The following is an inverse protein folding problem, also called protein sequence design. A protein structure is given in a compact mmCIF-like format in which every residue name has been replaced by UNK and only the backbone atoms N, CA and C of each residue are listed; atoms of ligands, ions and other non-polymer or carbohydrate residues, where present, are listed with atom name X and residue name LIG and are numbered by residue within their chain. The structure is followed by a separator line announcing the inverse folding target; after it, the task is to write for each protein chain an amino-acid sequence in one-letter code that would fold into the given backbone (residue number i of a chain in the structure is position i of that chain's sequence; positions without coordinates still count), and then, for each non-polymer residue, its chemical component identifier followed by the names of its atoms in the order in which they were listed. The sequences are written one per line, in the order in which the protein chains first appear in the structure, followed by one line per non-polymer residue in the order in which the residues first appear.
data_IF_706979204774
#
_entry.id   IF_706979204774
#
_cell.length_a   1.000
_cell.length_b   1.000
_cell.length_c   1.000
_cell.angle_alpha   90.00
_cell.angle_beta   90.00
_cell.angle_gamma   90.00
#
_symmetry.space_group_name_H-M   'P 1'
#
loop_
_entity.id
_entity.type
_entity.pdbx_description
1 polymer ?
#
# COMPACT_ATOMS: atom_id res chain seq x y z
N UNK A 1 -18.48 -22.15 -0.41
CA UNK A 1 -19.04 -23.01 0.65
C UNK A 1 -18.00 -23.00 2.15
N UNK A 2 -16.69 -23.13 1.91
CA UNK A 2 -15.42 -23.74 2.96
C UNK A 2 -15.69 -22.74 3.42
N UNK A 3 -15.06 -21.66 3.33
CA UNK A 3 -14.62 -20.35 3.47
C UNK A 3 -15.83 -19.45 4.85
N UNK A 4 -16.84 -19.37 4.36
CA UNK A 4 -18.75 -19.56 4.89
C UNK A 4 -18.50 -20.39 6.21
N UNK A 5 -18.30 -21.70 6.23
CA UNK A 5 -18.37 -22.33 7.07
C UNK A 5 -17.26 -22.03 8.36
N UNK A 6 -16.10 -22.03 7.54
CA UNK A 6 -15.00 -21.53 8.50
C UNK A 6 -15.44 -20.57 9.51
N UNK A 7 -16.02 -19.55 8.98
CA UNK A 7 -16.15 -18.08 9.91
C UNK A 7 -17.65 -18.24 10.84
N UNK A 8 -18.70 -19.33 10.17
CA UNK A 8 -19.97 -19.21 11.17
C UNK A 8 -19.54 -20.42 12.29
N UNK A 9 -18.08 -21.13 12.09
CA UNK A 9 -17.91 -22.20 12.93
C UNK A 9 -16.73 -21.42 14.10
N UNK A 10 -16.13 -20.03 13.43
CA UNK A 10 -15.72 -19.06 14.38
C UNK A 10 -16.42 -18.48 15.27
N UNK A 11 -17.32 -17.80 14.70
CA UNK A 11 -18.14 -17.21 15.83
C UNK A 11 -18.99 -17.80 16.42
N UNK A 12 -20.01 -19.40 16.14
CA UNK A 12 -20.31 -19.93 16.97
C UNK A 12 -19.29 -20.72 18.57
N UNK A 13 -18.17 -20.58 17.86
CA UNK A 13 -17.24 -20.68 19.24
C UNK A 13 -16.23 -19.68 19.68
N UNK A 14 -16.98 -18.63 19.38
CA UNK A 14 -16.38 -16.91 19.84
C UNK A 14 -15.23 -16.81 19.57
N UNK A 15 -14.46 -17.44 18.55
CA UNK A 15 -12.90 -17.28 18.39
C UNK A 15 -12.69 -15.82 17.81
N UNK A 16 -12.34 -15.16 18.67
CA UNK A 16 -11.32 -13.96 18.05
C UNK A 16 -10.02 -13.39 18.31
N UNK A 17 -9.31 -12.80 17.66
CA UNK A 17 -8.39 -11.57 17.65
C UNK A 17 -8.11 -10.75 17.92
N UNK A 18 -7.61 -9.70 18.72
CA UNK A 18 -7.49 -8.46 18.02
C UNK A 18 -6.25 -7.71 17.03
N UNK A 19 -6.48 -7.07 16.61
CA UNK A 19 -5.58 -6.57 15.10
C UNK A 19 -5.61 -5.16 15.30
N UNK A 20 -4.08 -4.45 14.91
CA UNK A 20 -4.12 -3.28 14.34
C UNK A 20 -4.22 -2.40 13.16
N UNK A 21 -4.68 -1.20 12.99
CA UNK A 21 -5.23 -0.43 11.82
C UNK A 21 -4.36 0.53 11.53
N UNK A 22 -4.54 1.26 10.69
CA UNK A 22 -3.30 2.22 10.27
C UNK A 22 -4.35 3.42 10.03
N UNK A 23 -3.94 4.29 10.47
CA UNK A 23 -4.51 5.92 10.67
C UNK A 23 -3.97 6.61 9.87
N UNK A 24 -4.89 7.17 8.84
CA UNK A 24 -4.37 8.47 7.57
C UNK A 24 -4.63 10.02 8.72
N UNK A 25 -3.78 10.56 8.45
CA UNK A 25 -4.25 12.03 9.00
C UNK A 25 -3.99 12.91 7.68
N UNK A 26 -4.95 13.65 7.07
CA UNK A 26 -4.65 14.92 6.05
C UNK A 26 -4.24 15.96 6.84
N UNK A 27 -3.29 16.49 7.36
CA UNK A 27 -3.12 17.79 8.04
C UNK A 27 -3.22 19.17 7.51
N UNK A 28 -3.80 19.07 6.07
CA UNK A 28 -4.30 20.27 5.14
C UNK A 28 -5.82 20.25 5.32
N UNK A 29 -6.56 18.93 5.62
CA UNK A 29 -7.61 18.87 6.06
C UNK A 29 -8.10 18.29 7.39
N UNK A 30 -9.55 18.57 7.76
CA UNK A 30 -9.69 18.32 8.84
C UNK A 30 -10.30 17.14 9.19
N UNK A 31 -9.91 15.66 9.41
CA UNK A 31 -10.39 14.18 9.10
C UNK A 31 -9.27 13.39 9.65
N UNK A 32 -9.31 12.07 9.98
CA UNK A 32 -8.77 10.93 9.47
C UNK A 32 -9.59 10.20 8.79
N UNK A 33 -8.78 8.93 8.14
CA UNK A 33 -9.49 7.61 7.65
C UNK A 33 -8.38 6.74 8.61
N UNK A 34 -9.51 5.42 8.28
CA UNK A 34 -8.80 4.30 8.48
C UNK A 34 -8.13 3.55 7.41
N UNK A 35 -7.36 2.61 7.84
CA UNK A 35 -7.07 1.53 6.75
C UNK A 35 -6.77 -0.01 7.19
N UNK A 36 -6.99 -0.93 6.47
CA UNK A 36 -7.30 -2.41 6.68
C UNK A 36 -5.38 -2.78 6.81
N UNK A 37 -5.64 -2.97 5.49
CA UNK A 37 -4.25 -3.46 4.56
C UNK A 37 -3.37 -2.72 4.09
N UNK A 38 -3.92 -1.63 3.49
CA UNK A 38 -2.76 -0.85 2.56
C UNK A 38 -2.73 0.75 2.33
N UNK A 39 -1.99 1.38 2.50
CA UNK A 39 -2.42 2.90 1.95
C UNK A 39 -1.28 3.25 0.58
N UNK A 40 -1.87 4.04 -0.17
CA UNK A 40 -0.63 4.23 -0.91
C UNK A 40 -0.64 6.16 -1.31
N UNK A 41 0.08 6.65 -1.45
CA UNK A 41 0.72 7.87 -2.13
C UNK A 41 1.69 8.32 -3.28
N UNK A 42 1.14 9.15 -4.13
CA UNK A 42 2.58 9.26 -5.42
C UNK A 42 2.19 7.62 -6.53
N UNK A 43 2.04 6.97 -6.12
CA UNK A 43 1.57 5.92 -7.25
C UNK A 43 0.38 6.62 -7.70
N UNK A 44 0.08 7.23 -9.24
CA UNK A 44 -1.03 7.30 -9.79
C UNK A 44 -2.33 6.81 -9.34
N UNK A 45 -2.94 7.43 -8.74
CA UNK A 45 -4.30 7.23 -8.57
C UNK A 45 -5.74 6.87 -9.94
N UNK A 46 -4.75 7.27 -11.14
CA UNK A 46 -5.64 6.83 -12.62
C UNK A 46 -5.08 5.55 -12.61
N UNK A 47 -4.43 4.63 -11.95
CA UNK A 47 -4.03 3.13 -11.97
C UNK A 47 -5.26 2.72 -11.56
N UNK A 48 -5.64 3.21 -9.74
CA UNK A 48 -6.88 2.66 -9.14
C UNK A 48 -8.49 3.30 -9.81
N UNK A 49 -8.14 4.45 -10.58
CA UNK A 49 -9.43 4.53 -11.13
C UNK A 49 -10.22 4.25 -12.20
N UNK A 50 -8.82 3.50 -13.11
CA UNK A 50 -9.27 2.56 -14.12
C UNK A 50 -9.28 1.60 -14.05
N UNK A 51 -8.47 0.70 -12.64
CA UNK A 51 -9.14 -0.03 -11.80
C UNK A 51 -10.50 -0.59 -11.93
N UNK A 52 -11.21 0.34 -11.18
CA UNK A 52 -12.33 0.59 -10.09
C UNK A 52 -13.27 0.82 -11.36
N UNK A 53 -13.45 1.59 -12.56
CA UNK A 53 -13.89 1.85 -13.74
C UNK A 53 -14.47 0.50 -14.23
N UNK A 54 -13.28 -0.20 -14.39
CA UNK A 54 -13.13 -1.62 -15.17
C UNK A 54 -14.22 -2.87 -14.34
N UNK A 55 -13.66 -2.19 -12.92
CA UNK A 55 -15.08 -3.21 -12.03
C UNK A 55 -16.14 -2.98 -11.94
N UNK A 56 -16.34 -1.60 -12.31
CA UNK A 56 -17.87 -1.20 -12.36
C UNK A 56 -18.59 -1.88 -13.43
N UNK A 57 -17.67 -1.99 -14.71
CA UNK A 57 -18.40 -2.32 -15.91
C UNK A 57 -18.85 -3.81 -15.69
N UNK A 58 -18.69 -4.39 -14.91
CA UNK A 58 -18.65 -5.74 -15.15
C UNK A 58 -17.99 -6.93 -15.69
N UNK A 59 -16.92 -6.26 -16.26
CA UNK A 59 -16.09 -6.30 -17.15
C UNK A 59 -14.93 -7.97 -16.66
N UNK A 60 -14.78 -8.66 -17.07
CA UNK A 60 -13.38 -9.91 -16.59
C UNK A 60 -11.88 -8.90 -16.25
N UNK A 61 -11.65 -8.70 -15.81
CA UNK A 61 -10.23 -7.83 -15.66
C UNK A 61 -9.24 -8.45 -15.71
N UNK A 62 -8.88 -8.82 -17.09
CA UNK A 62 -7.83 -10.15 -17.25
C UNK A 62 -6.67 -9.44 -17.24
N UNK A 63 -5.45 -10.38 -16.52
CA UNK A 63 -4.05 -9.90 -16.24
C UNK A 63 -3.39 -9.11 -17.54
N UNK A 64 -3.59 -9.38 -18.66
CA UNK A 64 -2.78 -8.66 -19.70
C UNK A 64 -3.01 -7.06 -19.75
N UNK A 65 -4.34 -6.87 -19.60
CA UNK A 65 -4.76 -5.63 -18.97
C UNK A 65 -4.39 -4.67 -18.24
N UNK A 66 -4.64 -5.56 -17.26
CA UNK A 66 -3.41 -4.81 -15.74
C UNK A 66 -2.34 -4.19 -15.93
N UNK A 67 -1.22 -5.37 -16.56
CA UNK A 67 -0.17 -4.98 -16.89
C UNK A 67 -0.03 -4.07 -17.84
N UNK A 68 -1.04 -3.73 -19.18
CA UNK A 68 -0.62 -2.59 -19.82
C UNK A 68 -0.96 -0.93 -19.10
N UNK A 69 -1.91 -1.35 -18.89
CA UNK A 69 -2.49 -0.17 -17.40
C UNK A 69 -1.20 0.23 -16.31
N UNK A 70 -0.75 -0.71 -15.82
CA UNK A 70 0.32 -0.33 -14.62
C UNK A 70 1.57 -0.10 -15.64
N UNK A 71 1.95 -0.80 -17.15
CA UNK A 71 2.93 -0.40 -17.67
C UNK A 71 2.78 1.23 -18.04
N UNK A 72 1.60 1.91 -18.54
CA UNK A 72 1.32 2.96 -18.99
C UNK A 72 1.72 3.83 -18.08
N UNK A 73 1.15 4.03 -16.79
CA UNK A 73 1.38 4.65 -15.75
C UNK A 73 2.79 4.83 -15.63
N UNK A 74 3.89 3.33 -15.27
CA UNK A 74 5.02 3.55 -15.38
C UNK A 74 6.08 4.48 -15.78
N UNK A 75 5.84 4.10 -17.01
CA UNK A 75 5.66 5.38 -18.26
C UNK A 75 5.57 7.03 -18.01
N UNK A 76 4.69 6.96 -17.97
CA UNK A 76 4.46 8.47 -17.58
C UNK A 76 4.89 8.97 -16.39
N UNK A 77 5.04 8.07 -14.95
CA UNK A 77 5.53 9.03 -13.89
C UNK A 77 7.40 8.96 -13.93
N UNK A 78 7.73 7.67 -15.08
CA UNK A 78 9.28 8.51 -15.62
C UNK A 78 9.37 9.70 -16.64
N UNK A 79 8.19 9.75 -17.27
CA UNK A 79 8.50 11.18 -18.35
C UNK A 79 8.64 12.35 -16.94
N UNK A 80 7.64 12.22 -15.85
CA UNK A 80 7.53 13.18 -15.12
C UNK A 80 7.58 12.97 -14.22
N UNK A 81 8.66 12.61 -13.09
CA UNK A 81 8.64 12.08 -12.13
C UNK A 81 8.39 13.00 -11.28
N UNK A 82 7.40 13.09 -10.51
CA UNK A 82 6.56 13.46 -9.55
C UNK A 82 7.87 13.02 -8.00
N UNK A 83 7.77 13.45 -6.55
CA UNK A 83 8.54 13.24 -5.87
C UNK A 83 7.43 13.57 -4.19
N UNK A 84 7.59 12.83 -3.45
CA UNK A 84 7.56 12.68 -2.27
C UNK A 84 8.92 12.77 -1.05
N UNK A 85 8.32 13.50 0.03
CA UNK A 85 9.50 13.36 1.24
C UNK A 85 8.76 12.68 2.59
N UNK A 86 9.48 11.97 2.68
CA UNK A 86 9.01 10.58 3.55
C UNK A 86 9.58 10.82 4.68
N UNK A 87 9.12 11.25 6.06
CA UNK A 87 9.39 11.66 7.40
C UNK A 87 9.21 10.50 7.84
N UNK A 88 10.21 9.82 8.83
CA UNK A 88 10.53 8.79 9.74
C UNK A 88 11.08 9.49 11.18
N UNK A 89 10.12 9.02 12.14
CA UNK A 89 10.60 9.49 13.64
C UNK A 89 12.35 9.50 13.39
N UNK A 90 13.06 10.29 13.89
CA UNK A 90 14.76 10.14 14.52
C UNK A 90 15.24 10.46 13.19
N UNK A 91 14.46 10.35 11.54
CA UNK A 91 15.43 10.18 10.45
C UNK A 91 15.14 11.61 9.53
N UNK A 92 16.36 11.93 9.02
CA UNK A 92 16.10 12.57 7.76
C UNK A 92 15.12 12.52 6.92
N UNK A 93 14.83 13.33 6.21
CA UNK A 93 13.89 12.73 5.15
C UNK A 93 14.23 12.28 3.84
N UNK A 94 13.71 11.83 3.21
CA UNK A 94 14.23 10.35 2.51
C UNK A 94 12.99 10.94 0.91
N UNK A 95 13.24 11.35 0.09
CA UNK A 95 12.65 11.40 -1.52
C UNK A 95 12.72 10.37 -2.14
N UNK A 96 11.26 9.92 -2.45
CA UNK A 96 10.69 8.58 -3.01
C UNK A 96 9.76 8.90 -4.22
N UNK A 97 9.48 8.21 -5.20
CA UNK A 97 8.60 8.31 -6.13
C UNK A 97 6.86 7.90 -5.83
N UNK A 98 6.94 6.98 -4.86
CA UNK A 98 5.56 6.78 -4.36
C UNK A 98 5.80 6.24 -3.03
N UNK A 99 4.90 6.37 -2.13
CA UNK A 99 5.28 5.02 -0.60
C UNK A 99 3.64 4.30 -0.88
N UNK A 100 4.01 3.11 -0.39
CA UNK A 100 3.17 1.94 -0.14
C UNK A 100 3.60 2.08 1.30
N UNK A 101 1.98 1.78 2.30
CA UNK A 101 2.18 1.80 3.16
C UNK A 101 1.34 0.77 3.73
N UNK A 102 1.54 -0.24 4.10
CA UNK A 102 0.98 -1.25 4.48
C UNK A 102 1.26 -2.25 5.75
N UNK A 103 -0.18 -2.57 6.36
CA UNK A 103 -1.08 -2.91 7.63
C UNK A 103 -0.06 -4.76 7.79
N UNK A 104 -0.12 -5.13 6.18
CA UNK A 104 0.45 -6.66 6.86
C UNK A 104 0.99 -6.73 5.59
N UNK A 105 2.00 -7.98 5.63
CA UNK A 105 2.55 -8.52 4.71
C UNK A 105 2.25 -8.18 3.04
N UNK A 106 1.38 -9.00 2.53
CA UNK A 106 0.55 -8.45 1.32
C UNK A 106 0.06 -7.27 1.20
N UNK A 107 0.64 -6.62 -0.09
CA UNK A 107 0.22 -5.22 -0.42
C UNK A 107 -1.14 -5.45 -1.52
N UNK A 108 -0.85 -6.62 -2.13
CA UNK A 108 -2.04 -6.29 -3.49
C UNK A 108 -2.06 -7.90 -3.76
N UNK A 109 -2.66 -8.86 -4.63
CA UNK A 109 -2.51 -9.69 -5.05
C UNK A 109 -2.72 -9.63 -7.25
N UNK A 110 -1.74 -10.49 -7.52
CA UNK A 110 -2.13 -10.99 -9.31
C UNK A 110 -2.44 -11.73 -9.02
N UNK A 111 -3.72 -12.20 -9.43
CA UNK A 111 -4.25 -13.29 -9.99
C UNK A 111 -4.41 -14.02 -8.22
N UNK A 112 -3.52 -15.56 -8.11
CA UNK A 112 -3.72 -16.39 -7.07
C UNK A 112 -2.09 -15.71 -6.10
N UNK A 113 -1.16 -15.04 -6.70
CA UNK A 113 -0.09 -14.42 -6.13
C UNK A 113 -0.02 -13.50 -5.11
N UNK A 114 0.64 -13.49 -4.06
CA UNK A 114 0.41 -12.20 -3.35
C UNK A 114 1.78 -11.82 -4.07
N UNK A 115 1.40 -10.05 -3.95
CA UNK A 115 2.61 -9.00 -4.33
C UNK A 115 3.13 -8.73 -2.37
N UNK A 116 4.44 -8.55 -2.23
CA UNK A 116 4.66 -8.31 -1.39
C UNK A 116 5.64 -7.67 -0.65
N UNK A 117 5.60 -6.60 -0.54
CA UNK A 117 6.22 -4.87 -0.21
C UNK A 117 7.21 -5.35 0.90
N UNK A 118 6.29 -5.55 1.58
CA UNK A 118 7.07 -5.69 3.36
C UNK A 118 6.96 -6.98 4.05
N UNK A 119 7.45 -8.02 3.41
CA UNK A 119 7.56 -9.38 4.27
C UNK A 119 7.69 -9.65 5.57
N UNK A 120 8.28 -8.76 6.46
CA UNK A 120 7.87 -8.50 7.64
C UNK A 120 6.73 -7.73 8.67
N UNK A 121 5.68 -7.48 7.54
CA UNK A 121 4.87 -6.30 8.39
C UNK A 121 3.30 -7.39 8.71
N UNK A 122 3.53 -7.03 10.17
CA UNK A 122 1.77 -7.48 10.10
C UNK A 122 1.13 -6.55 11.15
N UNK A 123 -0.22 -6.87 11.36
CA UNK A 123 -1.21 -6.50 12.18
C UNK A 123 -0.64 -6.49 13.63
N UNK A 124 0.27 -6.59 13.88
CA UNK A 124 0.71 -6.18 15.75
C UNK A 124 2.04 -6.17 15.44
N UNK A 125 2.74 -5.27 14.48
CA UNK A 125 4.13 -4.83 14.82
C UNK A 125 3.99 -3.46 14.92
N UNK A 126 2.81 -2.55 13.63
CA UNK A 126 3.33 -1.61 13.27
C UNK A 126 2.92 -1.35 11.27
N UNK A 127 3.37 -0.56 10.95
CA UNK A 127 3.30 -0.27 9.57
C UNK A 127 4.17 -0.74 8.99
N UNK A 128 3.99 -1.38 7.82
CA UNK A 128 5.29 -1.26 6.75
C UNK A 128 5.29 -0.41 5.77
N UNK A 129 6.92 0.53 5.47
CA UNK A 129 6.80 0.72 4.32
C UNK A 129 7.62 0.71 3.06
N UNK A 130 6.96 1.37 2.30
CA UNK A 130 7.63 0.51 0.55
C UNK A 130 7.55 1.89 -0.37
N UNK A 131 8.85 2.32 -0.81
CA UNK A 131 9.08 2.82 -1.91
C UNK A 131 10.45 3.01 -2.71
N UNK A 132 10.40 3.65 -4.01
CA UNK A 132 11.29 3.52 -4.53
C UNK A 132 12.07 5.39 -4.47
N UNK A 133 13.63 5.36 -4.71
CA UNK A 133 14.10 6.48 -4.92
C UNK A 133 14.12 7.40 -6.26
N UNK A 134 13.88 6.15 -7.70
CA UNK A 134 13.93 6.14 -8.36
C UNK A 134 13.22 5.14 -9.76
N UNK A 135 12.43 5.46 -10.85
CA UNK A 135 12.51 4.22 -11.58
C UNK A 135 12.68 4.16 -12.44
N UNK A 136 14.33 3.64 -12.31
CA UNK A 136 14.81 3.56 -13.07
C UNK A 136 14.37 1.57 -13.72
N UNK A 137 14.85 1.39 -14.74
CA UNK A 137 13.58 -0.55 -15.08
C UNK A 137 14.44 -0.84 -14.34
N UNK A 138 16.25 -1.31 -14.53
CA UNK A 138 16.39 -2.42 -13.68
C UNK A 138 16.03 -2.72 -12.41
N UNK A 139 16.18 -1.28 -11.79
CA UNK A 139 15.95 -1.22 -10.22
C UNK A 139 14.43 -1.25 -10.01
N UNK A 140 13.54 -0.93 -10.33
CA UNK A 140 12.18 -1.54 -10.45
C UNK A 140 11.98 -2.81 -10.99
N UNK A 141 12.39 -3.19 -11.85
CA UNK A 141 12.10 -4.65 -12.07
C UNK A 141 12.52 -5.52 -10.92
N UNK A 142 13.49 -5.56 -11.03
CA UNK A 142 14.30 -6.16 -10.12
C UNK A 142 13.86 -6.18 -8.13
N UNK A 143 13.15 -4.88 -7.84
CA UNK A 143 12.20 -4.92 -6.84
C UNK A 143 10.75 -5.84 -7.21
N UNK A 144 10.43 -5.18 -8.35
CA UNK A 144 9.01 -5.78 -8.81
C UNK A 144 9.17 -7.83 -8.56
N UNK A 145 10.34 -8.08 -9.33
CA UNK A 145 10.77 -9.60 -8.91
C UNK A 145 10.36 -10.43 -7.94
N UNK A 146 11.31 -9.59 -6.82
CA UNK A 146 11.45 -9.99 -5.10
C UNK A 146 10.15 -9.88 -4.73
N UNK A 147 8.87 -8.91 -5.19
CA UNK A 147 7.89 -8.77 -4.97
C UNK A 147 7.33 -9.95 -4.77
N UNK A 148 7.19 -10.49 -6.10
CA UNK A 148 6.46 -11.84 -6.62
C UNK A 148 6.77 -12.80 -6.59
N UNK A 149 8.05 -12.81 -5.74
CA UNK A 149 8.51 -14.45 -5.59
C UNK A 149 8.09 -14.99 -4.28
N UNK A 150 8.46 -16.20 -4.33
CA UNK A 150 7.88 -16.86 -3.30
C UNK A 150 9.03 -16.88 -1.96
N UNK A 151 8.54 -16.18 -0.96
CA UNK A 151 10.44 -15.77 0.25
C UNK A 151 10.75 -14.55 -0.61
N UNK A 152 10.65 -13.87 -1.46
CA UNK A 152 11.00 -12.89 -1.53
C UNK A 152 11.33 -11.42 -1.10
N UNK A 153 12.16 -10.67 -1.24
CA UNK A 153 12.60 -9.70 0.03
C UNK A 153 13.06 -8.29 -0.06
N UNK A 154 12.09 -7.93 -0.92
CA UNK A 154 12.56 -6.31 -1.54
C UNK A 154 13.44 -5.60 -1.76
N UNK A 155 14.69 -5.50 -1.74
CA UNK A 155 15.94 -4.70 -0.71
C UNK A 155 16.74 -4.19 -1.56
N UNK A 156 17.44 -3.28 -1.88
CA UNK A 156 18.24 -2.18 -2.35
C UNK A 156 18.46 -0.95 -2.35
N UNK A 157 19.74 -0.02 -3.27
CA UNK A 157 20.17 1.11 -3.05
C UNK A 157 18.43 1.71 -3.45
N UNK A 158 17.97 1.50 -4.03
CA UNK A 158 16.84 2.14 -4.91
C UNK A 158 15.32 2.33 -4.12
N UNK A 159 15.63 1.04 -3.12
CA UNK A 159 14.41 0.65 -2.34
C UNK A 159 14.74 1.46 -0.71
N UNK A 160 13.49 1.76 -0.42
CA UNK A 160 13.29 2.32 0.48
C UNK A 160 12.36 1.20 1.41
N UNK A 161 12.77 0.98 2.33
CA UNK A 161 11.65 -0.44 3.25
C UNK A 161 11.89 -0.46 4.41
N UNK A 162 11.25 -0.28 5.53
CA UNK A 162 10.72 -0.62 6.69
C UNK A 162 9.51 -1.73 7.09
N UNK A 163 10.06 -2.60 7.96
CA UNK A 163 8.86 -3.65 8.07
C UNK A 163 7.75 -3.10 9.10
N UNK A 164 8.19 -2.09 9.97
CA UNK A 164 7.51 -1.43 11.34
C UNK A 164 7.77 -0.07 11.25
N UNK A 165 7.22 0.63 11.61
CA UNK A 165 7.22 2.06 11.64
C UNK A 165 5.88 2.45 12.57
N UNK A 166 6.31 3.46 13.64
CA UNK A 166 4.87 3.40 14.67
C UNK A 166 4.00 4.84 14.02
N UNK A 167 5.07 5.45 13.53
CA UNK A 167 4.51 6.90 12.31
C UNK A 167 5.31 7.26 11.33
N UNK A 168 5.06 7.94 10.01
CA UNK A 168 5.48 8.45 9.23
C UNK A 168 4.54 9.26 8.28
N UNK A 169 4.95 10.83 8.09
CA UNK A 169 4.87 11.83 7.27
C UNK A 169 5.18 11.65 6.22
N UNK A 170 4.28 11.98 4.85
CA UNK A 170 4.66 11.81 3.25
C UNK A 170 4.23 13.66 3.27
N UNK A 171 5.29 14.13 2.09
CA UNK A 171 4.95 15.04 2.12
C UNK A 171 5.11 15.43 0.49
N UNK A 172 4.51 16.55 -0.04
CA UNK A 172 4.78 17.00 -1.68
C UNK A 172 4.25 17.95 -2.09
N UNK A 173 5.44 18.85 -2.61
CA UNK A 173 5.33 20.18 -3.92
C UNK A 173 3.68 20.12 -3.59
N UNK A 174 3.10 19.35 -4.97
CA UNK A 174 1.76 19.56 -5.37
C UNK A 174 0.45 18.12 -5.03
N UNK A 175 -0.77 18.57 -5.09
CA UNK A 175 -1.32 17.58 -4.07
C UNK A 175 -1.21 16.14 -5.51
N UNK A 176 -1.26 15.17 -4.14
CA UNK A 176 -0.77 13.63 -5.22
C UNK A 176 -2.53 12.78 -4.53
N UNK A 177 -2.66 12.11 -5.27
CA UNK A 177 -3.69 11.19 -5.00
C UNK A 177 -3.43 9.90 -4.28
N UNK A 178 -4.54 9.83 -2.71
CA UNK A 178 -4.07 8.94 -2.12
C UNK A 178 -5.12 7.68 -2.35
N UNK A 179 -5.15 7.05 -1.83
CA UNK A 179 -5.85 5.68 -1.80
C UNK A 179 -5.29 4.72 -0.49
N UNK A 180 -6.31 4.17 0.14
CA UNK A 180 -6.95 3.17 1.14
C UNK A 180 -7.79 2.58 0.82
N UNK A 181 -6.93 1.22 1.16
CA UNK A 181 -7.47 -0.20 0.90
C UNK A 181 -8.11 -0.49 -0.28
N UNK A 182 -7.86 0.10 -1.37
CA UNK A 182 -8.01 0.01 -3.04
C UNK A 182 -8.66 1.62 -2.97
N UNK A 183 -9.38 2.12 -2.27
CA UNK A 183 -10.30 3.03 -2.68
C UNK A 183 -9.66 4.71 -2.75
N UNK A 184 -9.75 5.46 -4.15
CA UNK A 184 -9.29 6.27 -4.22
C UNK A 184 -9.99 7.57 -3.04
N UNK A 185 -9.56 8.13 -2.16
CA UNK A 185 -9.78 9.12 -1.10
C UNK A 185 -9.62 10.88 -1.37
N UNK A 186 -9.62 10.81 -2.45
CA UNK A 186 -8.68 12.56 -2.83
C UNK A 186 -7.43 12.48 -2.92
N UNK A 187 -6.65 13.60 -2.54
CA UNK A 187 -5.59 14.13 -2.66
C UNK A 187 -5.20 14.87 -1.95
N UNK A 188 -3.52 14.90 -1.59
CA UNK A 188 -3.14 15.65 -0.36
C UNK A 188 -1.91 16.09 -0.77
N UNK A 189 -1.24 16.79 0.60
CA UNK A 189 0.26 17.32 -0.12
C UNK A 189 0.85 16.78 1.22
N UNK A 190 0.17 16.72 2.26
CA UNK A 190 1.13 16.34 3.73
C UNK A 190 0.33 15.58 4.81
N UNK A 191 0.75 14.60 4.56
CA UNK A 191 -0.60 13.56 5.22
C UNK A 191 0.15 12.97 6.37
N UNK A 192 -0.05 12.33 7.35
CA UNK A 192 0.45 10.88 8.51
C UNK A 192 -0.40 9.84 8.59
N UNK A 193 0.58 9.02 8.29
CA UNK A 193 0.45 7.52 8.42
C UNK A 193 0.59 6.87 10.22
N UNK A 194 -0.19 6.63 11.13
CA UNK A 194 0.14 6.13 12.47
C UNK A 194 -0.12 4.83 12.40
N UNK A 195 0.42 4.08 13.20
CA UNK A 195 -0.23 2.31 13.78
C UNK A 195 -0.98 2.76 15.03
N UNK A 196 -2.00 2.18 14.57
CA UNK A 196 -2.93 2.28 16.34
C UNK A 196 -2.71 0.46 16.60
N UNK A 197 -1.92 0.04 17.62
CA UNK A 197 -2.37 -1.17 17.89
C UNK A 197 -3.72 -2.12 18.62
N UNK A 198 -3.79 -2.73 18.54
CA UNK A 198 -5.22 -3.32 19.26
C UNK A 198 -6.20 -2.75 18.64
N UNK A 199 -6.63 -2.11 17.57
CA UNK A 199 -7.66 -0.74 17.02
C UNK A 199 -8.61 -2.22 16.90
N UNK A 200 -9.09 -3.11 16.55
CA UNK A 200 -10.18 -3.77 15.88
C UNK A 200 -10.26 -5.39 16.03
N UNK A 201 -11.13 -5.88 16.94
CA UNK A 201 -11.53 -7.35 16.94
C UNK A 201 -12.32 -8.21 16.13
N UNK A 202 -11.65 -9.29 15.61
CA UNK A 202 -11.54 -9.91 14.27
C UNK A 202 -11.93 -11.49 14.32
N UNK A 203 -12.72 -12.22 13.98
CA UNK A 203 -13.19 -13.32 13.92
C UNK A 203 -11.95 -14.65 13.18
N UNK A 204 -11.52 -15.40 13.59
CA UNK A 204 -10.48 -16.33 13.68
C UNK A 204 -11.31 -18.35 14.22
#
# INVERSE_FOLDING_TARGET
MAATAAILAAVAARRSRTVGLGRMVDRERTGSRWFTFNAGMGWDADVIAEMERMRADGRRATPLRYMATAWRHYLRQRRDPRSISVELPGADPVELRFAFICNTDTWTYVGPHPVRTNPGASFATGLGLFGLRDLGTGSTFTALGEMLRPGGDPRGRNVLRRDTVPLLRVRCAEPLALQLDGDHVGEGRDVEFHAVSEALRVVV
#
